data_IF_278199015107
#
_entry.id   IF_278199015107
#
_cell.length_a   1.000
_cell.length_b   1.000
_cell.length_c   1.000
_cell.angle_alpha   90.00
_cell.angle_beta   90.00
_cell.angle_gamma   90.00
#
_symmetry.space_group_name_H-M   'P 1'
#
loop_
_entity.id
_entity.type
_entity.pdbx_description
1 polymer ?
#
# COMPACT_ATOMS: atom_id res chain seq x y z
N UNK A 1 0.15 -30.60 1.35
CA UNK A 1 0.36 -29.39 1.50
C UNK A 1 -1.03 -28.72 0.61
N UNK A 2 -1.95 -27.83 1.42
CA UNK A 2 -2.80 -27.12 0.82
C UNK A 2 -2.17 -26.05 -0.39
N UNK A 3 -2.60 -26.35 -1.91
CA UNK A 3 -2.57 -25.24 -2.37
C UNK A 3 -3.03 -24.18 -2.68
N UNK A 4 -2.83 -23.00 -1.20
CA UNK A 4 -2.85 -21.75 -0.78
C UNK A 4 -3.25 -20.57 -2.03
N UNK A 5 -2.67 -21.29 -3.54
CA UNK A 5 -2.62 -20.32 -4.88
C UNK A 5 -3.58 -20.23 -5.65
N UNK A 6 -5.29 -20.67 -5.24
CA UNK A 6 -6.04 -20.64 -6.28
C UNK A 6 -6.93 -19.51 -5.83
N UNK A 7 -7.27 -18.75 -4.74
CA UNK A 7 -7.96 -17.65 -4.78
C UNK A 7 -7.56 -16.22 -4.57
N UNK A 8 -6.60 -16.42 -4.71
CA UNK A 8 -5.96 -14.60 -5.05
C UNK A 8 -5.32 -14.58 -6.15
N UNK A 9 -4.61 -13.52 -6.40
CA UNK A 9 -3.83 -12.44 -7.54
C UNK A 9 -2.84 -11.60 -7.04
N UNK A 10 -1.75 -11.74 -7.31
CA UNK A 10 -0.57 -10.59 -7.26
C UNK A 10 -0.56 -9.72 -7.89
N UNK A 11 -0.62 -8.50 -7.26
CA UNK A 11 -0.41 -7.08 -7.79
C UNK A 11 0.70 -6.32 -7.33
N UNK A 12 1.34 -5.10 -7.70
CA UNK A 12 3.04 -5.01 -7.48
C UNK A 12 1.85 -3.18 -6.98
N UNK A 13 3.08 -2.57 -5.85
CA UNK A 13 2.74 -1.07 -5.70
C UNK A 13 4.17 -0.36 -5.21
N UNK A 14 4.71 0.83 -6.06
CA UNK A 14 6.21 1.39 -5.42
C UNK A 14 5.78 2.41 -4.60
N UNK A 15 6.52 2.36 -3.17
CA UNK A 15 6.30 3.67 -2.45
C UNK A 15 8.03 4.47 -2.55
N UNK A 16 7.93 5.39 -2.49
CA UNK A 16 8.60 5.98 -1.54
C UNK A 16 9.15 5.82 -0.24
N UNK A 17 8.11 5.29 0.71
CA UNK A 17 8.42 4.91 1.81
C UNK A 17 7.75 3.80 2.08
N UNK A 18 8.15 2.57 2.43
CA UNK A 18 7.15 1.63 3.27
C UNK A 18 7.36 1.93 4.64
N UNK A 19 7.89 2.59 5.52
CA UNK A 19 8.59 2.47 7.07
C UNK A 19 7.34 2.43 7.54
N UNK A 20 7.47 0.82 8.25
CA UNK A 20 6.38 0.73 9.82
C UNK A 20 5.76 -0.13 8.88
N UNK A 21 5.84 -0.41 7.91
CA UNK A 21 4.52 -1.71 6.81
C UNK A 21 5.77 -3.04 6.87
N UNK A 22 4.46 -4.02 6.93
CA UNK A 22 5.53 -5.48 6.99
C UNK A 22 4.89 -6.82 6.18
N UNK A 23 5.89 -7.16 5.71
CA UNK A 23 5.17 -8.13 5.01
C UNK A 23 3.98 -8.95 5.93
N UNK A 24 2.46 -9.60 6.16
CA UNK A 24 1.70 -9.93 6.79
C UNK A 24 0.30 -9.25 6.71
N UNK A 25 0.81 -7.45 6.32
CA UNK A 25 0.04 -6.65 7.01
C UNK A 25 -1.16 -6.51 6.22
N UNK A 26 -2.50 -6.08 6.41
CA UNK A 26 -3.85 -6.17 6.16
C UNK A 26 -3.70 -4.85 4.88
N UNK A 27 -4.51 -5.67 3.25
CA UNK A 27 -4.66 -4.88 2.29
C UNK A 27 -6.26 -5.13 2.89
N UNK A 28 -6.83 -3.42 3.03
CA UNK A 28 -8.42 -2.88 3.25
C UNK A 28 -8.80 -2.15 1.90
N UNK A 29 -9.81 -2.55 1.61
CA UNK A 29 -10.73 -1.48 0.94
C UNK A 29 -12.10 -1.21 1.78
N UNK A 30 -12.68 -0.11 1.44
CA UNK A 30 -13.66 0.52 2.28
C UNK A 30 -13.81 -0.05 4.25
N UNK A 31 -12.46 -0.42 4.38
CA UNK A 31 -12.07 -1.09 5.96
C UNK A 31 -12.63 -2.39 5.90
N UNK A 32 -13.02 -2.92 5.02
CA UNK A 32 -12.99 -4.40 4.75
C UNK A 32 -11.60 -5.14 4.07
N UNK A 33 -11.09 -6.02 4.82
CA UNK A 33 -9.87 -6.99 4.36
C UNK A 33 -10.05 -7.60 3.43
N UNK A 34 -9.32 -7.46 1.91
CA UNK A 34 -9.46 -8.40 0.68
C UNK A 34 -7.98 -8.71 0.72
N UNK A 35 -7.21 -8.85 1.00
CA UNK A 35 -5.99 -9.59 1.03
C UNK A 35 -5.23 -9.21 1.80
N UNK A 36 -3.37 -9.12 1.81
CA UNK A 36 -2.44 -9.16 2.72
C UNK A 36 -1.14 -8.66 1.91
N UNK A 37 0.04 -8.16 2.15
CA UNK A 37 1.34 -7.62 2.29
C UNK A 37 1.87 -9.30 1.98
N UNK A 38 2.27 -9.49 0.94
CA UNK A 38 3.33 -11.15 0.74
C UNK A 38 4.68 -10.43 1.14
N UNK A 39 5.07 -9.74 -0.38
CA UNK A 39 6.13 -9.59 0.38
C UNK A 39 6.88 -7.73 -0.28
N UNK A 40 7.90 -7.19 0.43
CA UNK A 40 8.55 -5.64 0.58
C UNK A 40 9.95 -6.00 -0.02
N UNK A 41 10.34 -5.32 -1.10
CA UNK A 41 11.84 -5.63 -1.40
C UNK A 41 12.58 -4.27 -1.83
N UNK A 42 13.47 -3.64 -1.48
CA UNK A 42 13.91 -2.42 -2.11
C UNK A 42 14.52 -3.05 -3.55
N UNK A 43 14.18 -1.93 -4.48
CA UNK A 43 14.83 -1.95 -6.04
C UNK A 43 16.00 -1.43 -6.12
N UNK A 44 17.21 -1.15 -5.93
CA UNK A 44 18.38 -0.73 -5.29
C UNK A 44 18.86 0.43 -6.26
N UNK A 45 18.58 0.44 -7.42
CA UNK A 45 18.94 1.45 -8.62
C UNK A 45 18.47 2.78 -8.70
N UNK A 46 17.22 2.87 -8.20
CA UNK A 46 15.83 3.50 -7.82
C UNK A 46 15.50 4.36 -6.49
N UNK A 47 16.05 3.37 -5.54
CA UNK A 47 15.68 3.44 -4.02
C UNK A 47 14.05 3.61 -3.50
N UNK A 48 13.24 2.73 -4.40
CA UNK A 48 11.74 2.31 -4.19
C UNK A 48 11.76 1.34 -3.19
N UNK A 49 10.58 1.20 -2.51
CA UNK A 49 10.40 0.06 -1.61
C UNK A 49 9.03 -0.40 -2.55
N UNK A 50 9.12 -1.59 -3.35
CA UNK A 50 8.25 -2.22 -4.24
C UNK A 50 7.38 -3.40 -3.30
N UNK A 51 6.01 -3.02 -3.15
CA UNK A 51 5.48 -4.30 -2.08
C UNK A 51 4.60 -5.01 -3.21
N UNK A 52 4.60 -6.20 -2.58
CA UNK A 52 3.74 -7.66 -3.48
C UNK A 52 2.50 -7.58 -2.80
N UNK A 53 1.34 -7.65 -3.17
CA UNK A 53 0.44 -7.42 -2.87
C UNK A 53 -0.31 -8.39 -2.73
N UNK A 54 -0.99 -9.60 -1.90
CA UNK A 54 -2.18 -10.77 -2.75
C UNK A 54 -3.26 -10.20 -2.53
N UNK A 55 -4.38 -10.20 -3.66
CA UNK A 55 -5.50 -9.73 -3.77
C UNK A 55 -6.61 -10.83 -3.54
N UNK A 56 -7.66 -10.80 -3.18
CA UNK A 56 -8.36 -12.44 -3.30
C UNK A 56 -9.31 -12.03 -4.90
N UNK A 57 -9.05 -12.59 -5.56
CA UNK A 57 -9.68 -13.03 -6.97
C UNK A 57 -11.26 -12.81 -6.89
N UNK A 58 -11.79 -12.29 -6.22
CA UNK A 58 -13.38 -12.03 -5.93
C UNK A 58 -13.62 -10.56 -6.25
N UNK A 59 -12.28 -9.87 -6.04
CA UNK A 59 -12.29 -8.22 -5.80
C UNK A 59 -11.23 -8.02 -7.29
N UNK A 60 -12.19 -7.26 -8.13
CA UNK A 60 -11.22 -6.38 -9.63
C UNK A 60 -11.22 -4.82 -8.75
N UNK A 61 -9.89 -4.82 -9.23
CA UNK A 61 -8.86 -3.74 -9.11
C UNK A 61 -9.39 -2.87 -9.96
N UNK A 62 -9.48 -1.35 -10.26
CA UNK A 62 -9.36 -0.83 -11.37
C UNK A 62 -8.17 -0.55 -11.76
N UNK A 63 -7.67 -0.11 -13.33
CA UNK A 63 -6.14 0.49 -13.32
C UNK A 63 -5.58 1.82 -12.54
N UNK A 64 -6.92 2.53 -12.19
CA UNK A 64 -6.88 4.45 -11.18
C UNK A 64 -7.27 3.83 -10.16
N UNK A 65 -7.02 2.64 -9.36
CA UNK A 65 -7.24 2.43 -8.17
C UNK A 65 -5.67 2.96 -7.37
N UNK A 66 -6.24 3.50 -6.31
CA UNK A 66 -4.73 4.08 -5.10
C UNK A 66 -4.81 3.31 -4.25
N UNK A 67 -3.35 3.59 -3.78
CA UNK A 67 -3.05 2.36 -2.63
C UNK A 67 -2.32 3.07 -1.96
N UNK A 68 -2.44 3.42 -0.43
CA UNK A 68 -2.01 4.28 0.25
C UNK A 68 -1.58 3.47 2.13
N UNK A 69 -0.17 3.19 2.12
CA UNK A 69 0.14 3.07 3.75
C UNK A 69 -0.71 3.92 4.87
N UNK A 70 -1.50 3.20 5.42
CA UNK A 70 -1.70 3.86 6.55
C UNK A 70 -1.60 3.49 7.83
N UNK A 71 -1.91 4.05 8.83
CA UNK A 71 -2.08 3.38 10.49
C UNK A 71 -2.89 3.14 11.26
N UNK A 72 -3.40 1.73 11.35
CA UNK A 72 -4.65 1.52 12.63
C UNK A 72 -4.46 2.78 13.70
N UNK A 73 -5.46 3.30 13.45
CA UNK A 73 -5.82 4.92 14.28
C UNK A 73 -4.03 5.15 14.80
N UNK A 74 -4.08 5.64 15.94
CA UNK A 74 -2.37 6.87 16.27
C UNK A 74 -1.42 5.43 16.28
N UNK A 75 -1.95 4.85 16.69
CA UNK A 75 -0.60 3.71 17.22
C UNK A 75 -0.67 2.05 16.55
N UNK A 76 -1.65 1.99 16.33
CA UNK A 76 -1.59 0.25 15.70
C UNK A 76 -0.49 0.37 14.55
N UNK A 77 -0.84 -1.12 14.15
CA UNK A 77 0.21 -1.28 13.15
C UNK A 77 -0.11 -0.48 11.52
N UNK A 78 0.76 -0.93 10.69
CA UNK A 78 0.17 -0.07 9.25
C UNK A 78 -0.23 -1.14 8.20
N UNK A 79 -1.10 -0.76 7.47
CA UNK A 79 -1.74 -1.19 6.51
C UNK A 79 -1.86 -0.56 5.16
N UNK A 80 -2.10 -1.32 4.38
CA UNK A 80 -2.56 -0.84 2.61
C UNK A 80 -4.08 0.13 2.88
N UNK A 81 -4.34 0.14 2.33
CA UNK A 81 -5.60 1.26 2.04
C UNK A 81 -5.50 1.26 0.37
N UNK A 82 -6.96 0.27 0.01
CA UNK A 82 -6.96 0.09 -1.45
C UNK A 82 -8.58 1.36 -1.62
N UNK A 83 -7.69 2.57 -2.64
CA UNK A 83 -9.36 3.41 -2.79
C UNK A 83 -9.47 3.00 -4.10
N UNK A 84 -11.14 2.75 -4.57
CA UNK A 84 -11.38 1.90 -5.86
C UNK A 84 -11.22 3.47 -7.01
N UNK A 85 -10.85 3.46 -8.33
CA UNK A 85 -11.25 3.98 -9.37
C UNK A 85 -12.25 4.36 -9.88
N UNK A 86 -12.51 4.80 -10.85
CA UNK A 86 -13.23 4.60 -11.83
C UNK A 86 -13.52 3.95 -12.99
N UNK A 87 -12.12 3.43 -13.47
CA UNK A 87 -11.93 3.29 -15.07
C UNK A 87 -12.59 1.74 -15.45
N UNK A 88 -13.25 1.58 -15.95
CA UNK A 88 -13.87 0.43 -16.43
C UNK A 88 -12.62 -0.94 -16.98
N UNK A 89 -11.37 -0.26 -17.14
CA UNK A 89 -10.24 -1.33 -16.93
C UNK A 89 -9.57 -1.82 -16.00
N UNK A 90 -9.04 -2.90 -15.74
CA UNK A 90 -9.00 -3.99 -14.65
C UNK A 90 -7.46 -4.27 -14.46
N UNK A 91 -6.76 -4.22 -13.28
CA UNK A 91 -5.45 -4.79 -12.90
C UNK A 91 -5.64 -6.34 -13.83
N UNK A 92 -4.41 -6.75 -13.80
CA UNK A 92 -4.14 -8.65 -14.60
C UNK A 92 -3.18 -8.53 -12.90
N UNK A 93 -2.90 -10.37 -12.87
CA UNK A 93 -2.02 -10.62 -12.41
C UNK A 93 -0.38 -10.09 -13.10
N UNK A 94 0.03 -9.97 -11.49
CA UNK A 94 1.30 -9.22 -12.15
C UNK A 94 1.40 -7.36 -12.28
N UNK A 95 0.60 -6.81 -12.65
CA UNK A 95 0.29 -6.07 -12.53
C UNK A 95 1.16 -4.69 -11.51
N UNK A 96 1.45 -3.30 -11.76
CA UNK A 96 1.72 -2.66 -11.23
C UNK A 96 0.54 -1.48 -10.81
N UNK A 97 -0.23 -0.97 -9.59
CA UNK A 97 -0.71 -0.43 -9.41
C UNK A 97 0.17 1.38 -9.30
N UNK A 98 -0.17 2.36 -10.24
CA UNK A 98 0.41 3.69 -10.66
C UNK A 98 0.50 4.33 -9.79
N UNK A 99 -0.86 4.65 -8.92
CA UNK A 99 -1.19 5.99 -7.88
C UNK A 99 -1.13 5.32 -6.08
N UNK A 100 0.12 5.88 -5.66
CA UNK A 100 0.55 5.50 -4.57
C UNK A 100 0.57 6.33 -3.78
N UNK A 101 0.17 6.45 -2.22
CA UNK A 101 0.46 7.04 -1.11
C UNK A 101 1.44 6.36 0.28
N UNK A 102 2.84 7.27 0.19
CA UNK A 102 3.70 6.59 1.10
C UNK A 102 3.02 6.98 2.56
N UNK A 103 3.63 5.96 3.66
CA UNK A 103 3.20 6.70 5.15
C UNK A 103 3.50 8.03 5.19
N UNK A 104 2.90 8.85 5.95
CA UNK A 104 3.37 9.86 6.36
C UNK A 104 4.03 9.81 8.02
N UNK A 105 5.57 10.61 7.94
CA UNK A 105 6.22 10.30 9.32
C UNK A 105 6.08 11.46 9.72
N UNK A 106 5.00 11.03 11.18
CA UNK A 106 4.71 11.90 12.11
C UNK A 106 5.61 13.19 12.96
N UNK A 107 7.03 12.26 13.17
CA UNK A 107 8.48 13.07 13.59
C UNK A 107 8.58 14.12 12.43
N UNK A 108 8.53 14.08 10.83
CA UNK A 108 8.67 15.20 10.21
C UNK A 108 7.22 15.93 10.02
N UNK A 109 5.78 15.43 10.17
CA UNK A 109 5.34 16.63 10.56
C UNK A 109 5.45 17.79 11.50
N UNK A 110 5.86 17.23 12.84
CA UNK A 110 6.02 17.76 14.09
C UNK A 110 7.34 18.82 13.59
N UNK A 111 7.74 18.23 13.19
CA UNK A 111 9.21 19.00 12.89
C UNK A 111 9.01 20.06 11.90
N UNK A 112 8.23 19.76 11.01
CA UNK A 112 7.78 20.83 10.01
C UNK A 112 6.94 21.85 10.53
N UNK A 113 5.80 21.44 11.90
CA UNK A 113 5.00 22.49 12.53
C UNK A 113 6.10 23.25 13.32
N UNK A 114 7.09 22.60 14.17
CA UNK A 114 7.57 23.66 15.03
C UNK A 114 8.49 24.73 14.03
N UNK A 115 9.23 24.09 12.96
CA UNK A 115 10.28 24.98 12.79
C UNK A 115 9.88 25.77 11.28
N UNK A 116 8.04 25.94 10.99
CA UNK A 116 7.70 26.87 10.20
C UNK A 116 7.04 27.74 10.88
N UNK A 117 7.05 27.57 12.04
CA UNK A 117 6.58 28.67 13.20
C UNK A 117 7.85 30.08 12.99
N UNK A 118 8.87 29.49 13.20
CA UNK A 118 10.16 30.71 13.53
C UNK A 118 10.31 31.28 12.38
N UNK A 119 10.08 31.00 10.80
CA UNK A 119 9.53 32.09 9.95
C UNK A 119 9.13 33.24 9.92
N UNK A 120 9.12 34.40 10.46
CA UNK A 120 8.34 35.49 10.97
C UNK A 120 9.15 36.45 12.12
#
# INVERSE_FOLDING_TARGET
MELLGDNYYSVYADFNSATGLKGGANIEMAGVRIGQVENIILLPNIKIARVKLKIEKRINLSVDVIASVKTAGLLGDRYLSLTPGGSDEQLQEGDSIEETESALDIEDLISKYIFSGDSK
#
